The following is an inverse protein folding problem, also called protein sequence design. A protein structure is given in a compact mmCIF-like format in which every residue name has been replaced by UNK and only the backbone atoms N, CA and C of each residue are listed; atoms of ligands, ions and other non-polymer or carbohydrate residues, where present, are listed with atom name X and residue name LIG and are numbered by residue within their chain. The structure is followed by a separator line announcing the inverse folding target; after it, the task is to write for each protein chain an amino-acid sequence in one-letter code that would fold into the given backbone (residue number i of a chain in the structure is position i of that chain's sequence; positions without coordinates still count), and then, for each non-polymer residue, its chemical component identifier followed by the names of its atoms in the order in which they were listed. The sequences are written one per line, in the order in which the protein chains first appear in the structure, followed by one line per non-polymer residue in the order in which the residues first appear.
data_IF_422636409850
#
_entry.id   IF_422636409850
#
_cell.length_a   1.000
_cell.length_b   1.000
_cell.length_c   1.000
_cell.angle_alpha   90.00
_cell.angle_beta   90.00
_cell.angle_gamma   90.00
#
_symmetry.space_group_name_H-M   'P 1'
#
loop_
_entity.id
_entity.type
_entity.pdbx_description
1 polymer ?
#
# COMPACT_ATOMS: atom_id res chain seq x y z
N UNK A 1 3.48 25.20 3.15
CA UNK A 1 2.52 24.76 2.19
C UNK A 1 1.13 24.62 3.26
N UNK A 2 -0.12 25.29 2.65
CA UNK A 2 -1.17 25.08 3.25
C UNK A 2 -2.15 23.88 2.76
N UNK A 3 -2.75 23.50 3.21
CA UNK A 3 -3.48 22.10 2.78
C UNK A 3 -4.78 22.19 1.70
N UNK A 4 -4.90 23.30 1.14
CA UNK A 4 -6.00 24.01 0.73
C UNK A 4 -4.96 23.82 -0.56
N UNK A 5 -3.86 24.58 -0.78
CA UNK A 5 -2.91 24.60 -2.00
C UNK A 5 -3.06 23.32 -2.10
N UNK A 6 -2.75 22.27 -1.51
CA UNK A 6 -2.22 20.70 -1.73
C UNK A 6 -3.77 20.32 -2.57
N UNK A 7 -4.55 20.31 -2.20
CA UNK A 7 -5.74 20.14 -2.87
C UNK A 7 -5.19 20.49 -4.12
N UNK A 8 -5.75 21.48 -4.50
CA UNK A 8 -5.73 22.30 -5.97
C UNK A 8 -4.50 22.02 -6.75
N UNK A 9 -3.20 21.25 -6.54
CA UNK A 9 -2.08 20.94 -7.06
C UNK A 9 -2.57 19.39 -8.29
N UNK A 10 -2.01 19.63 -9.39
CA UNK A 10 -2.23 18.96 -10.56
C UNK A 10 -1.94 17.17 -10.05
N UNK A 11 -2.69 16.00 -10.70
CA UNK A 11 -2.63 14.93 -10.60
C UNK A 11 -0.53 14.86 -10.71
N UNK A 12 -0.03 14.95 -11.17
CA UNK A 12 1.10 14.96 -11.44
C UNK A 12 2.25 15.33 -10.18
N UNK A 13 1.75 16.52 -9.53
CA UNK A 13 2.22 16.98 -8.11
C UNK A 13 1.73 16.07 -7.19
N UNK A 14 0.58 15.45 -7.12
CA UNK A 14 0.06 14.98 -6.09
C UNK A 14 0.26 13.58 -5.82
N UNK A 15 1.53 12.77 -5.63
CA UNK A 15 2.04 11.58 -5.93
C UNK A 15 1.84 10.78 -4.77
N UNK A 16 1.06 11.30 -3.90
CA UNK A 16 0.83 10.85 -2.35
C UNK A 16 -0.14 9.93 -1.91
N UNK A 17 0.18 9.13 -0.85
CA UNK A 17 -0.73 8.14 -0.84
C UNK A 17 -1.08 8.14 0.93
N UNK A 18 -2.51 8.79 1.28
CA UNK A 18 -3.23 9.23 2.53
C UNK A 18 -3.34 7.64 2.97
N UNK A 19 -3.12 7.32 4.32
CA UNK A 19 -3.31 6.32 5.01
C UNK A 19 -3.09 6.66 6.17
N UNK A 20 -4.86 5.44 6.64
CA UNK A 20 -4.80 5.79 8.77
C UNK A 20 -4.27 4.53 8.76
N UNK A 21 -3.40 5.60 10.20
CA UNK A 21 -2.49 4.62 11.29
C UNK A 21 -3.18 4.08 12.21
N UNK A 22 -4.38 4.38 12.70
CA UNK A 22 -4.70 3.46 14.00
C UNK A 22 -5.02 2.32 13.70
N UNK A 23 -5.41 1.69 14.71
CA UNK A 23 -5.92 -0.02 15.50
C UNK A 23 -7.51 -0.09 14.83
N UNK A 24 -7.86 0.82 14.26
CA UNK A 24 -9.64 0.64 13.92
C UNK A 24 -9.66 -0.22 12.94
N UNK A 25 -9.99 -2.01 13.31
CA UNK A 25 -10.11 -2.48 12.02
C UNK A 25 -11.19 -2.53 11.37
N UNK A 26 -12.47 -1.91 11.49
CA UNK A 26 -13.54 -1.57 10.59
C UNK A 26 -13.38 -0.85 9.61
N UNK A 27 -12.55 0.25 9.82
CA UNK A 27 -12.14 0.93 8.51
C UNK A 27 -10.91 0.19 7.32
N UNK A 28 -10.59 -0.73 7.61
CA UNK A 28 -9.34 -1.74 6.93
C UNK A 28 -10.00 -2.22 6.06
N UNK A 29 -11.22 -3.07 6.27
CA UNK A 29 -12.19 -4.09 5.69
C UNK A 29 -12.62 -2.94 4.57
N UNK A 30 -12.96 -2.00 4.47
CA UNK A 30 -14.16 -0.96 3.22
C UNK A 30 -13.30 -0.26 2.46
N UNK A 31 -11.84 -0.53 2.48
CA UNK A 31 -10.97 0.31 1.50
C UNK A 31 -10.85 1.92 1.92
N UNK A 32 -11.44 2.37 2.70
CA UNK A 32 -11.78 3.49 3.93
C UNK A 32 -10.57 4.12 4.26
N UNK A 33 -9.61 3.13 4.69
CA UNK A 33 -8.01 3.75 4.78
C UNK A 33 -7.05 3.87 4.43
N UNK A 34 -7.20 3.69 3.09
CA UNK A 34 -5.95 4.28 2.24
C UNK A 34 -6.29 4.98 0.85
N UNK A 35 -5.64 6.08 0.34
CA UNK A 35 -6.07 6.61 -0.51
C UNK A 35 -4.98 7.31 -1.00
N UNK A 36 -5.33 6.93 -2.78
CA UNK A 36 -4.19 7.62 -3.52
C UNK A 36 -5.03 9.70 -4.26
N UNK A 37 -4.02 9.89 -3.81
CA UNK A 37 -4.36 11.74 -3.96
C UNK A 37 -3.82 11.89 -5.46
N UNK A 38 -3.38 11.11 -6.15
CA UNK A 38 -3.03 11.11 -7.62
C UNK A 38 -4.05 10.93 -8.63
N UNK A 39 -4.83 10.18 -7.86
CA UNK A 39 -5.95 9.16 -8.90
C UNK A 39 -7.07 10.12 -8.24
N UNK A 40 -7.34 10.65 -7.46
CA UNK A 40 -8.38 11.37 -7.13
C UNK A 40 -8.57 12.71 -7.67
N UNK A 41 -9.89 13.17 -8.06
CA UNK A 41 -10.52 14.81 -8.05
C UNK A 41 -10.04 15.40 -7.13
N UNK A 42 -10.09 16.85 -7.11
CA UNK A 42 -9.60 17.74 -6.72
C UNK A 42 -10.44 17.68 -4.95
N UNK A 43 -12.11 17.45 -5.57
CA UNK A 43 -13.13 17.89 -4.57
C UNK A 43 -12.80 16.34 -3.49
N UNK A 44 -12.21 15.10 -4.03
CA UNK A 44 -12.01 14.23 -3.40
C UNK A 44 -10.86 13.94 -2.37
N UNK A 45 -9.89 14.97 -2.82
CA UNK A 45 -8.63 15.18 -2.31
C UNK A 45 -8.53 16.03 -1.07
N UNK A 46 -9.58 17.17 -1.59
CA UNK A 46 -9.95 17.55 -0.41
C UNK A 46 -10.86 17.34 0.88
N UNK A 47 -11.73 16.50 0.14
CA UNK A 47 -12.86 15.84 1.32
C UNK A 47 -11.52 14.34 2.33
N UNK A 48 -11.06 13.91 1.24
CA UNK A 48 -9.95 12.93 2.30
C UNK A 48 -9.17 13.99 3.06
N UNK A 49 -8.38 15.13 2.93
CA UNK A 49 -7.29 15.68 3.65
C UNK A 49 -8.14 16.35 4.86
N UNK A 50 -9.01 16.83 4.80
CA UNK A 50 -10.29 17.57 5.60
C UNK A 50 -10.78 16.33 6.47
N UNK A 51 -11.22 15.26 6.19
CA UNK A 51 -11.27 13.95 6.97
C UNK A 51 -9.96 13.76 7.71
N UNK A 52 -8.89 13.49 7.29
CA UNK A 52 -7.80 13.00 8.05
C UNK A 52 -6.98 14.18 9.11
N UNK A 53 -7.87 15.55 8.63
CA UNK A 53 -7.31 16.60 9.80
C UNK A 53 -7.97 16.52 10.50
N UNK A 54 -9.69 16.31 10.45
CA UNK A 54 -10.31 16.27 11.47
C UNK A 54 -10.74 15.14 12.72
N UNK A 55 -10.19 13.65 12.03
CA UNK A 55 -9.62 12.59 12.55
C UNK A 55 -8.36 13.13 13.60
N UNK A 56 -7.23 13.50 12.92
CA UNK A 56 -5.75 13.94 13.46
C UNK A 56 -6.25 15.05 14.72
N UNK A 57 -7.72 15.51 14.79
CA UNK A 57 -7.74 16.72 15.80
C UNK A 57 -8.63 15.39 17.03
N UNK A 58 -9.11 14.70 16.63
CA UNK A 58 -9.66 13.75 17.77
C UNK A 58 -8.48 12.42 18.24
N UNK A 59 -7.98 12.94 17.69
CA UNK A 59 -6.27 11.67 18.37
C UNK A 59 -6.43 10.95 17.60
N UNK A 60 -7.05 10.33 16.08
CA UNK A 60 -6.86 9.44 15.00
C UNK A 60 -5.75 9.63 14.04
N UNK A 61 -5.05 8.99 14.33
CA UNK A 61 -3.69 9.08 13.48
C UNK A 61 -4.16 8.69 12.05
N UNK A 62 -2.84 9.92 11.25
CA UNK A 62 -2.80 9.98 9.78
C UNK A 62 -1.90 10.00 9.36
N UNK A 63 -1.21 9.56 8.40
CA UNK A 63 0.26 9.25 7.51
C UNK A 63 0.44 9.45 6.49
N UNK A 64 0.65 10.55 5.27
CA UNK A 64 0.96 10.70 4.17
C UNK A 64 2.42 10.64 3.68
N UNK A 65 2.36 9.50 2.68
CA UNK A 65 3.36 8.72 2.18
C UNK A 65 3.47 9.36 0.71
N UNK A 66 4.79 9.30 0.00
CA UNK A 66 4.85 9.67 -1.31
C UNK A 66 4.74 8.19 -2.03
N UNK A 67 4.34 8.23 -2.88
CA UNK A 67 3.54 7.15 -3.85
C UNK A 67 5.43 6.58 -4.33
N UNK A 68 5.07 5.13 -4.25
CA UNK A 68 6.06 4.45 -4.98
C UNK A 68 5.72 3.68 -5.99
N UNK A 69 6.16 3.48 -6.80
CA UNK A 69 6.07 3.68 -8.73
C UNK A 69 6.85 2.33 -8.88
N UNK A 70 8.00 1.93 -8.10
CA UNK A 70 8.58 0.80 -8.39
C UNK A 70 7.64 -0.56 -8.68
N UNK A 71 8.06 -0.89 -9.16
CA UNK A 71 7.45 -2.40 -9.92
C UNK A 71 8.73 -3.39 -10.41
N UNK A 72 8.22 -4.75 -10.42
CA UNK A 72 9.07 -5.80 -10.61
C UNK A 72 8.64 -6.81 -11.52
N UNK A 73 9.32 -7.83 -12.45
CA UNK A 73 9.08 -8.32 -13.08
C UNK A 73 8.31 -9.14 -12.32
N UNK A 74 7.55 -10.10 -12.60
CA UNK A 74 6.74 -10.86 -12.16
C UNK A 74 6.64 -12.07 -13.22
N UNK A 75 6.48 -13.45 -13.28
CA UNK A 75 6.20 -14.34 -14.14
C UNK A 75 5.72 -15.39 -13.24
N UNK A 76 4.35 -15.44 -13.95
CA UNK A 76 3.19 -16.22 -13.14
C UNK A 76 2.02 -16.90 -14.44
N UNK A 77 1.66 -17.75 -13.56
CA UNK A 77 0.66 -18.87 -14.41
C UNK A 77 -1.11 -17.84 -14.34
N UNK A 78 -1.11 -17.30 -15.63
CA UNK A 78 -2.44 -16.79 -15.48
C UNK A 78 -3.94 -17.75 -15.75
N UNK A 79 -4.53 -18.32 -14.64
CA UNK A 79 -5.49 -19.03 -14.68
C UNK A 79 -6.28 -19.08 -15.48
N UNK A 80 -6.77 -17.62 -16.25
CA UNK A 80 -8.15 -17.29 -16.98
C UNK A 80 -7.79 -17.55 -18.60
N UNK A 81 -6.62 -17.75 -18.99
CA UNK A 81 -5.63 -17.70 -20.36
C UNK A 81 -5.18 -18.74 -19.94
N UNK A 82 -5.00 -20.02 -19.51
CA UNK A 82 -4.47 -20.92 -18.92
C UNK A 82 -2.85 -21.25 -19.25
N UNK A 83 -1.95 -19.97 -19.12
CA UNK A 83 -0.51 -19.56 -19.95
C UNK A 83 0.06 -18.90 -18.84
N UNK A 84 1.51 -19.30 -18.95
CA UNK A 84 2.49 -18.24 -18.13
C UNK A 84 2.78 -16.84 -19.10
N UNK A 85 2.65 -16.05 -18.18
CA UNK A 85 2.99 -14.30 -18.50
C UNK A 85 3.60 -13.93 -17.74
N UNK A 86 4.29 -13.04 -18.13
CA UNK A 86 5.51 -12.15 -18.35
C UNK A 86 4.89 -10.53 -17.88
N UNK A 87 5.15 -9.46 -16.76
CA UNK A 87 4.37 -8.43 -16.27
C UNK A 87 5.01 -7.57 -15.44
N UNK A 88 5.30 -5.96 -15.72
CA UNK A 88 5.86 -5.39 -14.31
C UNK A 88 4.50 -5.22 -13.44
N UNK A 89 4.76 -5.51 -11.94
CA UNK A 89 3.74 -5.54 -11.08
C UNK A 89 4.08 -4.43 -9.93
N UNK A 90 3.19 -3.96 -8.83
CA UNK A 90 3.65 -3.20 -8.00
C UNK A 90 3.84 -4.58 -6.63
N UNK A 91 4.18 -4.49 -5.64
CA UNK A 91 4.91 -5.40 -4.84
C UNK A 91 4.47 -5.45 -3.56
N UNK A 92 4.14 -5.88 -2.67
CA UNK A 92 4.50 -6.14 -0.95
C UNK A 92 5.05 -7.40 -0.61
N UNK A 93 6.35 -6.66 0.14
CA UNK A 93 7.01 -8.14 0.97
C UNK A 93 6.47 -8.03 2.33
N UNK A 94 6.14 -9.29 3.07
CA UNK A 94 6.12 -8.94 4.31
C UNK A 94 6.64 -10.18 4.65
N UNK A 95 7.37 -9.94 5.54
CA UNK A 95 8.10 -11.04 6.34
C UNK A 95 7.54 -10.86 8.00
N UNK A 96 7.36 -12.93 8.47
CA UNK A 96 6.78 -12.69 9.44
C UNK A 96 8.22 -12.91 10.78
N UNK A 97 8.05 -12.46 11.92
CA UNK A 97 9.70 -13.49 12.92
C UNK A 97 9.20 -13.44 13.90
N UNK A 98 9.68 -14.84 14.32
CA UNK A 98 9.66 -15.11 15.70
C UNK A 98 10.47 -14.54 16.63
N UNK A 99 10.04 -14.76 17.80
CA UNK A 99 11.01 -14.77 19.15
C UNK A 99 10.73 -15.60 19.64
N UNK A 100 11.97 -16.14 20.29
CA UNK A 100 11.75 -17.20 21.26
C UNK A 100 12.53 -16.92 23.00
N UNK A 101 12.52 -15.87 22.77
CA UNK A 101 12.87 -15.22 24.04
C UNK A 101 14.52 -15.41 24.53
N UNK A 102 15.55 -15.66 23.20
CA UNK A 102 16.89 -15.99 23.08
C UNK A 102 17.09 -14.98 22.20
N UNK A 103 16.68 -15.86 20.90
CA UNK A 103 16.72 -15.08 19.33
C UNK A 103 15.76 -14.59 18.22
N UNK A 104 15.47 -13.51 17.70
CA UNK A 104 14.72 -13.26 17.01
C UNK A 104 14.90 -13.87 15.49
N UNK A 105 14.70 -14.60 14.56
CA UNK A 105 14.50 -15.27 13.17
C UNK A 105 13.50 -14.91 12.85
N UNK A 106 13.55 -15.13 11.15
CA UNK A 106 12.60 -14.65 10.11
C UNK A 106 11.83 -16.21 10.18
N UNK A 107 10.67 -16.06 10.56
CA UNK A 107 10.24 -17.43 10.60
C UNK A 107 9.55 -17.35 8.67
N UNK A 108 9.15 -16.70 8.26
CA UNK A 108 8.19 -16.89 6.90
C UNK A 108 8.90 -15.56 6.15
N UNK A 109 8.76 -15.26 4.79
CA UNK A 109 8.82 -14.04 4.29
C UNK A 109 7.78 -14.12 2.79
N UNK A 110 7.09 -13.81 2.54
CA UNK A 110 6.44 -13.66 1.37
C UNK A 110 6.26 -12.08 1.02
N UNK A 111 6.08 -12.77 -1.24
CA UNK A 111 5.74 -11.52 -1.48
C UNK A 111 4.44 -11.26 -2.49
N UNK A 112 3.97 -10.34 -2.21
CA UNK A 112 2.66 -10.50 -3.19
C UNK A 112 2.98 -9.39 -4.26
N UNK A 113 2.85 -9.91 -5.33
CA UNK A 113 2.46 -8.83 -6.43
C UNK A 113 0.88 -8.51 -7.46
N UNK A 114 0.85 -7.28 -7.97
CA UNK A 114 -0.58 -6.95 -8.28
C UNK A 114 -0.28 -5.69 -9.35
N UNK A 115 -1.11 -5.89 -10.45
CA UNK A 115 -1.41 -5.09 -11.27
C UNK A 115 -1.18 -3.42 -11.05
N UNK A 116 -2.16 -3.50 -9.68
CA UNK A 116 -2.49 -2.26 -9.23
C UNK A 116 -1.87 -1.69 -7.68
N UNK A 117 -1.59 -0.39 -8.01
CA UNK A 117 -0.99 0.22 -6.45
C UNK A 117 -1.07 -0.73 -4.86
N UNK A 118 -2.58 -0.78 -5.02
CA UNK A 118 -3.13 -1.81 -3.31
C UNK A 118 -2.80 -2.88 -3.83
N UNK A 119 -1.81 -3.80 -3.32
CA UNK A 119 -1.28 -5.25 -4.09
C UNK A 119 -2.03 -5.95 -3.12
N UNK A 120 -2.56 -5.67 -1.29
CA UNK A 120 -2.98 -6.40 -0.42
C UNK A 120 -4.36 -6.42 -0.82
N UNK A 121 -4.91 -7.47 -0.65
CA UNK A 121 -6.04 -8.55 -0.28
C UNK A 121 -7.36 -8.39 -1.97
N UNK A 122 -6.89 -8.56 -2.45
CA UNK A 122 -6.83 -9.03 -3.70
C UNK A 122 -6.78 -10.29 -4.25
N UNK A 123 -7.87 -10.79 -4.94
CA UNK A 123 -8.18 -12.01 -5.52
C UNK A 123 -6.99 -12.52 -6.84
N UNK A 124 -6.61 -11.62 -7.38
CA UNK A 124 -5.86 -11.55 -8.63
C UNK A 124 -4.58 -11.10 -8.40
N UNK A 125 -3.99 -11.14 -7.30
CA UNK A 125 -2.78 -11.23 -6.62
C UNK A 125 -2.18 -12.46 -6.95
N UNK A 126 -0.74 -12.32 -7.53
CA UNK A 126 0.44 -13.71 -7.62
C UNK A 126 1.18 -13.55 -6.10
N UNK A 127 1.12 -14.44 -5.57
CA UNK A 127 1.81 -14.68 -4.59
C UNK A 127 2.82 -15.54 -4.58
N UNK A 128 4.38 -15.01 -3.88
CA UNK A 128 5.53 -16.12 -3.90
C UNK A 128 6.06 -16.19 -2.59
N UNK A 129 6.43 -16.98 -2.64
CA UNK A 129 7.72 -17.01 -1.47
C UNK A 129 8.85 -16.67 -1.53
N UNK A 130 9.84 -15.66 -0.98
CA UNK A 130 10.68 -15.13 -0.63
C UNK A 130 11.59 -15.49 0.06
N UNK A 131 13.40 -15.23 -0.40
CA UNK A 131 14.12 -15.60 0.90
C UNK A 131 14.73 -14.06 0.59
N UNK A 132 14.96 -14.10 2.84
CA UNK A 132 15.19 -13.16 2.80
C UNK A 132 16.90 -13.25 3.19
N UNK A 133 17.95 -12.72 2.68
CA UNK A 133 19.20 -12.34 2.85
C UNK A 133 19.62 -11.46 3.88
N UNK A 134 20.20 -12.54 4.93
CA UNK A 134 20.92 -11.22 6.66
C UNK A 134 22.33 -10.91 5.47
N UNK A 135 22.17 -9.47 5.47
CA UNK A 135 23.35 -8.62 4.73
C UNK A 135 24.50 -8.25 6.26
N UNK A 136 25.74 -9.39 5.99
CA UNK A 136 26.83 -9.04 6.69
C UNK A 136 27.82 -8.07 6.43
#
# INVERSE_FOLDING_TARGET
MRWEDFSKMSAKQRQFILKYAGTDYRRFGSGRAVFNLSECSNRKCERFISTALRDYESGEPWVIQARDFRKYPVRYWDPLIDTMRDAEMYSRFTVFYRNNGKNTYVAESVATFNKFWKVAGRYDSVVSDIRVKQLS
#
